data_IF_954853916062
#
_entry.id   IF_954853916062
#
_cell.length_a   1.000
_cell.length_b   1.000
_cell.length_c   1.000
_cell.angle_alpha   90.00
_cell.angle_beta   90.00
_cell.angle_gamma   90.00
#
_symmetry.space_group_name_H-M   'P 1'
#
loop_
_entity.id
_entity.type
_entity.pdbx_description
1 polymer ?
#
# COMPACT_ATOMS: atom_id res chain seq x y z
N UNK A 1 -6.08 -4.91 28.70
CA UNK A 1 -6.14 -6.09 28.81
C UNK A 1 -6.34 -6.49 27.50
N UNK A 2 -5.52 -7.67 26.83
CA UNK A 2 -5.66 -7.96 25.22
C UNK A 2 -6.80 -8.62 25.26
N UNK A 3 -7.32 -8.30 24.11
CA UNK A 3 -8.76 -8.45 23.54
C UNK A 3 -8.99 -9.62 22.83
N UNK A 4 -9.84 -10.28 23.02
CA UNK A 4 -9.87 -11.92 21.92
C UNK A 4 -9.77 -11.19 20.61
N UNK A 5 -10.79 -9.88 20.35
CA UNK A 5 -11.34 -9.02 19.48
C UNK A 5 -10.42 -8.93 18.23
N UNK A 6 -9.08 -8.73 19.34
CA UNK A 6 -8.11 -7.79 18.90
C UNK A 6 -7.04 -9.00 18.53
N UNK A 7 -6.88 -10.26 18.75
CA UNK A 7 -6.28 -11.51 18.81
C UNK A 7 -7.05 -12.20 18.08
N UNK A 8 -7.94 -12.21 17.33
CA UNK A 8 -8.28 -12.76 16.06
C UNK A 8 -8.30 -12.06 15.33
N UNK A 9 -8.50 -10.49 14.96
CA UNK A 9 -8.01 -9.72 14.01
C UNK A 9 -6.69 -10.23 13.75
N UNK A 10 -5.59 -10.26 14.19
CA UNK A 10 -3.94 -9.88 14.08
C UNK A 10 -3.90 -11.42 13.70
N UNK A 11 -4.36 -12.51 14.63
CA UNK A 11 -4.39 -14.29 13.97
C UNK A 11 -4.68 -14.26 12.92
N UNK A 12 -6.32 -13.69 12.24
CA UNK A 12 -6.76 -13.72 10.68
C UNK A 12 -6.01 -13.32 9.87
N UNK A 13 -5.30 -11.87 9.89
CA UNK A 13 -4.45 -11.33 9.15
C UNK A 13 -3.24 -12.16 9.28
N UNK A 14 -2.30 -12.76 9.71
CA UNK A 14 -1.13 -12.94 10.04
C UNK A 14 -1.21 -14.48 9.72
N UNK A 15 -2.09 -15.65 9.99
CA UNK A 15 -2.58 -16.68 9.32
C UNK A 15 -2.68 -16.74 7.92
N UNK A 16 -3.64 -16.21 7.03
CA UNK A 16 -4.34 -15.64 5.80
C UNK A 16 -2.93 -14.99 4.64
N UNK A 17 -2.16 -14.25 5.66
CA UNK A 17 -0.91 -13.92 4.77
C UNK A 17 0.25 -14.89 4.98
N UNK A 18 0.48 -15.39 5.83
CA UNK A 18 1.57 -16.76 5.69
C UNK A 18 0.81 -17.75 5.32
N UNK A 19 -0.36 -18.48 5.20
CA UNK A 19 -0.68 -19.61 4.46
C UNK A 19 -0.71 -19.12 2.58
N UNK A 20 -1.19 -18.37 2.76
CA UNK A 20 -1.56 -17.01 1.33
C UNK A 20 0.01 -17.18 0.98
N UNK A 21 1.15 -16.96 1.25
CA UNK A 21 2.34 -16.65 0.83
C UNK A 21 2.87 -17.75 0.36
N UNK A 22 2.48 -18.82 1.03
CA UNK A 22 2.97 -20.43 0.99
C UNK A 22 2.40 -21.19 -0.25
N UNK A 23 0.73 -21.27 0.21
CA UNK A 23 0.04 -22.11 -0.48
C UNK A 23 -0.35 -21.62 -1.96
N UNK A 24 -0.71 -20.14 -1.94
CA UNK A 24 -1.60 -19.43 -2.56
C UNK A 24 -0.60 -18.70 -4.12
N UNK A 25 0.60 -17.96 -3.20
CA UNK A 25 1.55 -17.56 -4.08
C UNK A 25 2.83 -18.24 -4.52
N UNK A 26 3.23 -18.95 -3.72
CA UNK A 26 4.52 -19.69 -4.00
C UNK A 26 4.04 -20.68 -5.06
N UNK A 27 2.99 -21.52 -5.58
CA UNK A 27 2.99 -22.46 -6.90
C UNK A 27 2.96 -21.23 -8.22
N UNK A 28 3.32 -20.21 -8.17
CA UNK A 28 3.02 -19.29 -9.06
C UNK A 28 4.33 -18.96 -9.65
N UNK A 29 5.63 -18.86 -8.34
CA UNK A 29 7.04 -18.11 -8.59
C UNK A 29 7.27 -18.85 -10.10
N UNK A 30 7.04 -20.00 -10.40
CA UNK A 30 7.93 -20.42 -11.53
C UNK A 30 7.50 -19.35 -12.80
N UNK A 31 6.04 -19.41 -12.43
CA UNK A 31 6.06 -17.62 -13.58
C UNK A 31 6.85 -17.05 -13.97
N UNK A 32 7.35 -16.29 -12.59
CA UNK A 32 8.00 -15.24 -12.97
C UNK A 32 8.77 -15.71 -13.95
N UNK A 33 9.83 -16.57 -14.38
CA UNK A 33 10.99 -17.16 -15.27
C UNK A 33 10.58 -17.37 -16.70
N UNK A 34 8.96 -17.79 -16.57
CA UNK A 34 7.98 -18.53 -17.66
C UNK A 34 7.44 -17.08 -19.00
N UNK A 35 7.05 -16.28 -17.82
CA UNK A 35 6.48 -15.08 -18.23
C UNK A 35 5.67 -14.45 -17.53
N UNK A 36 6.92 -13.71 -17.22
CA UNK A 36 6.76 -12.15 -16.16
C UNK A 36 5.31 -11.66 -16.24
N UNK A 37 4.77 -11.18 -17.22
CA UNK A 37 3.44 -10.62 -17.48
C UNK A 37 2.27 -11.53 -16.41
N UNK A 38 2.31 -12.47 -17.06
CA UNK A 38 1.63 -13.76 -16.24
C UNK A 38 1.69 -13.74 -14.71
N UNK A 39 3.14 -13.83 -14.85
CA UNK A 39 3.60 -13.73 -13.18
C UNK A 39 2.89 -12.07 -11.88
N UNK A 40 3.26 -11.31 -12.76
CA UNK A 40 2.37 -10.29 -12.38
C UNK A 40 1.12 -10.16 -12.08
N UNK A 41 0.38 -10.70 -13.37
CA UNK A 41 -0.97 -10.19 -13.12
C UNK A 41 -1.87 -11.10 -12.30
N UNK A 42 -1.44 -12.61 -12.21
CA UNK A 42 -1.87 -13.33 -10.80
C UNK A 42 -1.96 -13.39 -9.95
N UNK A 43 -0.47 -13.20 -9.77
CA UNK A 43 -0.08 -12.42 -8.29
C UNK A 43 -0.55 -11.35 -7.75
N UNK A 44 -1.21 -10.28 -8.60
CA UNK A 44 -1.77 -9.03 -8.10
C UNK A 44 -2.98 -9.35 -7.86
N UNK A 45 -3.68 -10.68 -8.84
CA UNK A 45 -4.92 -10.58 -8.29
C UNK A 45 -5.07 -11.34 -6.96
N UNK A 46 -4.18 -12.54 -6.84
CA UNK A 46 -4.16 -13.38 -5.40
C UNK A 46 -3.76 -12.40 -4.41
N UNK A 47 -2.94 -11.75 -4.43
CA UNK A 47 -2.70 -10.83 -3.33
C UNK A 47 -3.89 -9.51 -2.89
N UNK A 48 -4.61 -8.84 -4.03
CA UNK A 48 -5.86 -8.34 -3.85
C UNK A 48 -6.74 -8.91 -2.77
N UNK A 49 -7.21 -10.55 -3.08
CA UNK A 49 -8.12 -11.17 -2.16
C UNK A 49 -7.74 -11.17 -0.67
N UNK A 50 -6.48 -10.95 -0.41
CA UNK A 50 -6.00 -11.26 0.52
C UNK A 50 -6.34 -9.51 1.48
N UNK A 51 -6.17 -8.30 0.16
CA UNK A 51 -6.28 -7.36 1.43
C UNK A 51 -7.47 -6.62 0.97
N UNK A 52 -9.29 -7.36 0.75
CA UNK A 52 -9.99 -7.57 1.03
C UNK A 52 -10.42 -8.36 2.34
N UNK A 53 -9.51 -9.05 3.02
CA UNK A 53 -9.59 -9.74 4.42
C UNK A 53 -10.03 -8.42 5.40
N UNK A 54 -8.64 -7.90 5.47
CA UNK A 54 -8.67 -6.74 6.78
C UNK A 54 -9.77 -5.47 6.39
N UNK A 55 -10.42 -5.14 5.04
CA UNK A 55 -11.46 -4.28 4.75
C UNK A 55 -12.59 -5.30 5.52
N UNK A 56 -12.98 -6.31 4.97
CA UNK A 56 -14.14 -7.24 5.95
C UNK A 56 -13.63 -7.21 7.65
N UNK A 57 -12.84 -7.69 7.76
CA UNK A 57 -12.68 -7.70 9.16
C UNK A 57 -12.53 -6.43 9.83
N UNK A 58 -12.52 -5.26 9.84
CA UNK A 58 -12.27 -3.69 10.33
C UNK A 58 -13.85 -3.50 10.21
N UNK A 59 -14.80 -3.34 9.19
CA UNK A 59 -16.33 -3.13 8.89
C UNK A 59 -17.01 -4.08 9.48
N UNK A 60 -16.96 -5.35 9.13
CA UNK A 60 -17.93 -6.06 9.58
C UNK A 60 -17.92 -6.70 10.96
N UNK A 61 -16.92 -6.69 11.75
CA UNK A 61 -16.20 -7.73 13.18
C UNK A 61 -16.08 -6.55 13.49
N UNK A 62 -15.43 -5.33 13.39
CA UNK A 62 -14.87 -4.25 14.06
C UNK A 62 -16.11 -3.14 13.95
N UNK A 63 -17.03 -2.93 12.81
CA UNK A 63 -17.91 -2.14 13.05
C UNK A 63 -17.08 -0.65 12.97
N UNK A 64 -15.69 -0.38 11.93
CA UNK A 64 -15.68 0.95 11.61
C UNK A 64 -16.22 1.36 10.67
N UNK A 65 -16.76 2.38 10.87
CA UNK A 65 -17.65 2.90 9.42
C UNK A 65 -16.67 4.13 8.92
N UNK A 66 -16.61 3.93 7.36
CA UNK A 66 -15.48 4.39 6.48
C UNK A 66 -16.45 5.66 6.08
N UNK A 67 -16.03 7.17 6.10
CA UNK A 67 -16.82 8.13 5.60
C UNK A 67 -15.19 8.60 4.39
N UNK A 68 -15.95 8.96 2.98
CA UNK A 68 -15.46 9.61 2.16
C UNK A 68 -15.84 10.52 1.31
N UNK A 69 -15.35 11.79 1.16
CA UNK A 69 -15.17 13.04 0.89
C UNK A 69 -14.44 13.80 -0.34
N UNK A 70 -15.25 14.38 -0.64
CA UNK A 70 -13.89 15.18 -2.04
C UNK A 70 -14.10 14.69 -3.33
N UNK A 71 -13.23 14.73 -4.26
CA UNK A 71 -13.10 14.01 -5.33
C UNK A 71 -13.43 12.55 -5.71
N UNK A 72 -13.03 11.65 -5.04
CA UNK A 72 -12.76 10.51 -5.39
C UNK A 72 -11.39 9.85 -5.92
N UNK A 73 -11.95 8.71 -6.51
CA UNK A 73 -10.99 8.06 -7.51
C UNK A 73 -11.59 7.49 -8.92
N UNK A 74 -11.06 8.02 -10.07
CA UNK A 74 -11.48 7.00 -11.09
C UNK A 74 -10.77 5.71 -11.26
N UNK A 75 -11.95 5.01 -11.63
CA UNK A 75 -11.13 3.35 -11.50
C UNK A 75 -10.33 2.89 -12.67
N UNK A 76 -9.40 2.76 -12.35
CA UNK A 76 -8.20 2.33 -13.31
C UNK A 76 -6.87 2.71 -13.77
N UNK A 77 -7.35 4.20 -13.14
CA UNK A 77 -6.42 5.49 -13.44
C UNK A 77 -4.69 5.27 -12.82
N UNK A 78 -3.96 5.90 -13.41
CA UNK A 78 -2.78 5.47 -12.83
C UNK A 78 -2.54 6.57 -12.23
N UNK A 79 -2.04 6.19 -10.91
CA UNK A 79 -1.94 7.09 -9.63
C UNK A 79 -0.71 7.16 -8.84
N UNK A 80 -0.61 8.30 -8.23
CA UNK A 80 0.21 8.44 -7.50
C UNK A 80 -0.60 8.87 -6.26
N UNK A 81 -0.66 8.23 -5.15
CA UNK A 81 -1.18 8.48 -3.68
C UNK A 81 -0.45 9.03 -2.86
N UNK A 82 -0.88 10.20 -2.26
CA UNK A 82 0.05 10.64 -1.49
C UNK A 82 -1.17 11.20 0.13
N UNK A 83 -0.77 10.51 1.15
CA UNK A 83 -1.22 10.60 2.18
C UNK A 83 -0.76 11.04 3.49
N UNK A 84 -1.05 11.86 4.53
CA UNK A 84 -0.72 12.41 6.15
C UNK A 84 -0.77 10.88 6.55
N UNK A 85 0.54 10.89 7.26
CA UNK A 85 0.76 9.43 8.47
C UNK A 85 0.50 9.30 9.47
N UNK A 86 -0.97 9.33 9.98
CA UNK A 86 -1.16 9.40 11.64
C UNK A 86 -1.15 8.43 12.09
N UNK A 87 -1.15 7.31 12.08
CA UNK A 87 -0.71 6.13 12.44
C UNK A 87 -0.38 4.50 11.57
N UNK A 88 0.52 3.92 12.05
CA UNK A 88 1.07 2.54 11.52
C UNK A 88 0.46 2.37 10.45
N UNK A 89 -0.97 1.99 10.65
CA UNK A 89 -2.02 1.10 10.03
C UNK A 89 -2.64 1.82 8.85
N UNK A 90 -2.47 3.32 8.47
CA UNK A 90 -3.11 4.16 7.77
C UNK A 90 -2.95 3.15 6.16
N UNK A 91 -1.67 2.56 5.57
CA UNK A 91 -2.13 1.90 4.60
C UNK A 91 -3.08 1.21 4.42
N UNK A 92 -3.27 0.11 5.62
CA UNK A 92 -3.97 -0.76 5.52
C UNK A 92 -5.49 -0.62 5.67
N UNK A 93 -5.85 1.16 6.12
CA UNK A 93 -6.91 1.60 6.31
C UNK A 93 -7.21 2.48 5.25
N UNK A 94 -6.35 1.95 4.29
CA UNK A 94 -6.62 3.14 2.60
C UNK A 94 -7.32 1.85 2.17
N UNK A 95 -6.93 0.66 2.19
CA UNK A 95 -8.11 -0.25 1.45
C UNK A 95 -9.67 -0.32 1.45
N UNK A 96 -10.40 0.04 2.66
CA UNK A 96 -11.34 0.62 2.80
C UNK A 96 -12.09 1.47 1.94
N UNK A 97 -10.68 2.96 1.31
CA UNK A 97 -11.56 3.81 0.60
C UNK A 97 -11.23 2.84 -0.52
N UNK A 98 -10.33 2.49 -1.40
CA UNK A 98 -9.94 1.57 -2.98
C UNK A 98 -10.96 0.56 -2.71
N UNK A 99 -11.52 -0.64 -1.91
CA UNK A 99 -12.40 -1.29 -2.14
C UNK A 99 -13.32 -0.56 -2.92
N UNK A 100 -13.91 0.62 -2.58
CA UNK A 100 -15.36 1.19 -3.07
C UNK A 100 -15.15 1.86 -4.23
N UNK A 101 -13.65 2.38 -4.36
CA UNK A 101 -13.24 3.84 -5.31
C UNK A 101 -12.21 3.04 -6.47
N UNK A 102 -12.05 2.25 -6.10
CA UNK A 102 -10.50 1.83 -7.02
C UNK A 102 -10.63 -0.14 -7.28
N UNK A 103 -9.44 -0.56 -7.65
CA UNK A 103 -9.36 -1.49 -7.82
C UNK A 103 -7.98 -2.21 -6.94
N UNK A 104 -8.37 -2.49 -5.19
CA UNK A 104 -6.53 -3.12 -4.94
C UNK A 104 -5.84 -3.86 -5.44
N UNK A 105 -5.67 -4.67 -6.61
CA UNK A 105 -4.96 -5.36 -7.56
C UNK A 105 -3.42 -4.43 -8.11
N UNK A 106 -4.34 -2.95 -8.11
CA UNK A 106 -3.34 -1.91 -8.64
C UNK A 106 -2.47 -1.25 -7.76
N UNK A 107 -2.63 -1.68 -6.56
CA UNK A 107 -2.31 -0.61 -5.24
C UNK A 107 -0.86 -1.49 -4.97
N UNK A 108 0.23 -0.42 -5.31
CA UNK A 108 1.72 -0.38 -4.85
C UNK A 108 1.66 0.13 -3.25
N UNK A 109 2.60 0.08 -2.78
CA UNK A 109 3.20 0.86 -1.75
C UNK A 109 4.64 0.99 -1.37
N UNK A 110 4.99 2.28 -1.05
CA UNK A 110 6.16 2.34 -0.37
C UNK A 110 6.42 2.36 1.01
N UNK A 111 7.30 1.46 1.31
CA UNK A 111 7.15 0.59 2.78
C UNK A 111 8.77 0.58 3.29
N UNK A 112 8.77 0.62 4.84
CA UNK A 112 10.40 0.01 5.01
C UNK A 112 10.80 -1.29 4.99
N UNK A 113 12.25 -1.14 4.57
CA UNK A 113 12.79 -1.80 4.21
C UNK A 113 12.47 -3.18 5.12
N UNK A 114 12.89 -2.75 6.08
CA UNK A 114 12.59 -4.09 7.56
C UNK A 114 11.57 -4.95 7.78
N UNK A 115 10.59 -4.70 6.75
CA UNK A 115 8.98 -5.11 6.80
C UNK A 115 9.42 -6.31 5.79
N UNK A 116 10.29 -6.20 4.81
CA UNK A 116 9.98 -7.47 4.30
C UNK A 116 10.77 -8.89 4.71
N UNK A 117 11.15 -8.60 5.97
CA UNK A 117 11.62 -10.16 6.65
C UNK A 117 10.27 -10.65 7.70
N UNK A 118 9.14 -9.95 7.79
CA UNK A 118 8.21 -10.27 8.42
C UNK A 118 7.40 -11.44 7.67
N UNK A 119 7.41 -12.79 8.13
CA UNK A 119 7.02 -13.82 7.94
C UNK A 119 5.53 -13.71 7.64
N UNK A 120 5.03 -14.44 5.75
CA UNK A 120 3.90 -14.26 5.75
C UNK A 120 3.74 -12.90 4.92
N UNK A 121 3.67 -11.70 5.93
CA UNK A 121 3.38 -10.31 5.08
C UNK A 121 4.56 -9.66 4.30
N UNK A 122 5.72 -9.70 4.70
CA UNK A 122 7.01 -9.32 4.19
C UNK A 122 7.15 -9.95 2.61
N UNK A 123 6.62 -11.70 2.81
CA UNK A 123 6.76 -12.56 1.70
C UNK A 123 5.85 -11.99 0.79
N UNK A 124 4.29 -12.27 1.52
CA UNK A 124 3.36 -11.35 0.53
C UNK A 124 3.44 -9.92 -0.51
N UNK A 125 4.26 -9.04 0.75
CA UNK A 125 4.72 -7.85 -0.02
C UNK A 125 6.09 -8.04 -0.71
N UNK A 126 6.80 -8.61 -0.87
CA UNK A 126 8.08 -9.04 -2.05
C UNK A 126 7.13 -9.50 -3.27
N UNK A 127 6.48 -10.76 -2.99
CA UNK A 127 5.58 -11.17 -4.35
C UNK A 127 4.36 -9.78 -5.07
N UNK A 128 4.05 -9.31 -3.99
CA UNK A 128 2.92 -7.95 -4.91
C UNK A 128 3.98 -6.73 -5.53
N UNK A 129 5.43 -6.70 -5.28
CA UNK A 129 6.14 -5.96 -5.67
C UNK A 129 5.99 -4.14 -5.38
N UNK A 130 6.27 -4.42 -3.94
CA UNK A 130 6.20 -3.30 -3.03
C UNK A 130 7.40 -2.64 -3.05
N UNK A 131 7.85 -1.65 -2.97
CA UNK A 131 8.54 -0.55 -2.56
C UNK A 131 9.24 -0.73 -1.44
N UNK A 132 10.68 -0.93 -1.53
CA UNK A 132 10.90 -1.35 -0.13
C UNK A 132 12.07 -0.42 -0.17
N UNK A 133 11.95 0.62 0.92
CA UNK A 133 13.10 1.95 1.28
C UNK A 133 13.87 1.49 2.46
N UNK A 134 14.94 1.90 2.73
CA UNK A 134 15.39 2.20 3.87
C UNK A 134 15.29 3.67 4.35
N UNK A 135 14.91 4.85 3.87
CA UNK A 135 14.73 5.84 4.24
C UNK A 135 15.74 6.75 4.01
N UNK A 136 16.90 6.32 3.13
CA UNK A 136 18.05 7.14 2.92
C UNK A 136 17.78 7.30 1.60
N UNK A 137 18.03 8.26 1.18
CA UNK A 137 18.20 8.88 -0.45
C UNK A 137 19.37 8.16 -1.46
N UNK A 138 20.09 8.46 -0.43
CA UNK A 138 21.39 7.48 -1.28
C UNK A 138 21.53 5.79 -1.27
N UNK A 139 21.14 5.19 -0.30
CA UNK A 139 20.93 4.14 -0.49
C UNK A 139 19.71 3.64 -1.14
N UNK A 140 19.11 4.54 -1.29
CA UNK A 140 17.37 3.85 -2.16
C UNK A 140 16.96 4.33 -3.42
N UNK A 141 17.82 5.37 -3.69
CA UNK A 141 17.78 5.73 -4.87
C UNK A 141 18.08 4.65 -6.50
N UNK A 142 18.71 4.02 -6.26
CA UNK A 142 18.54 3.35 -7.37
C UNK A 142 18.13 2.12 -7.89
N UNK A 143 17.68 1.60 -6.31
CA UNK A 143 16.38 0.37 -6.16
C UNK A 143 15.13 1.05 -6.87
N UNK A 144 15.02 1.96 -5.71
CA UNK A 144 13.57 2.90 -6.31
C UNK A 144 13.29 3.06 -7.65
N UNK A 145 14.74 3.71 -8.94
CA UNK A 145 14.21 4.03 -9.61
C UNK A 145 14.30 2.49 -10.82
N UNK A 146 14.88 1.37 -10.53
CA UNK A 146 14.57 0.24 -11.16
C UNK A 146 13.21 -0.06 -10.78
N UNK A 147 12.56 -0.31 -9.63
CA UNK A 147 11.58 -0.57 -9.62
C UNK A 147 9.74 0.38 -10.30
N UNK A 148 10.78 1.88 -10.27
CA UNK A 148 9.49 2.62 -10.74
C UNK A 148 9.75 2.63 -12.83
N UNK A 149 10.87 2.54 -13.41
CA UNK A 149 11.15 1.99 -14.70
C UNK A 149 10.39 0.33 -15.13
N UNK A 150 10.46 -0.33 -14.07
CA UNK A 150 9.56 -1.41 -14.08
C UNK A 150 8.25 -1.48 -14.28
N UNK A 151 7.84 -0.58 -13.57
CA UNK A 151 6.38 -0.34 -13.66
C UNK A 151 6.34 0.67 -14.75
N UNK A 152 6.41 1.35 -15.34
CA UNK A 152 6.98 1.97 -16.76
C UNK A 152 6.73 0.63 -17.64
N UNK A 153 7.92 -0.20 -17.89
CA UNK A 153 7.36 -1.21 -19.02
C UNK A 153 6.49 -2.01 -18.89
N UNK A 154 6.26 -2.59 -17.59
CA UNK A 154 5.03 -3.36 -18.11
C UNK A 154 4.07 -2.92 -18.25
N UNK A 155 3.92 -1.58 -18.33
CA UNK A 155 1.93 -0.50 -18.56
C UNK A 155 1.00 -1.14 -18.04
N UNK A 156 1.02 -2.00 -16.61
CA UNK A 156 -0.18 -2.05 -15.74
C UNK A 156 -0.64 -0.55 -15.14
N UNK A 157 -1.67 -0.65 -14.96
CA UNK A 157 -2.12 0.59 -14.31
C UNK A 157 -1.92 0.74 -12.84
N UNK A 158 -0.80 1.65 -12.28
CA UNK A 158 -0.04 1.91 -10.71
C UNK A 158 -1.01 2.52 -10.29
N UNK A 159 -1.36 2.52 -8.60
CA UNK A 159 -1.75 3.19 -7.72
C UNK A 159 -0.62 3.10 -6.57
N UNK A 160 0.20 4.08 -6.40
CA UNK A 160 1.17 3.81 -5.75
C UNK A 160 1.04 4.71 -4.66
N UNK A 161 0.60 4.58 -2.95
CA UNK A 161 0.90 5.22 -2.17
C UNK A 161 2.63 5.61 -1.77
N UNK A 162 2.49 6.70 -1.19
CA UNK A 162 3.94 7.10 -0.98
C UNK A 162 3.01 8.13 0.64
N UNK A 163 4.24 7.73 1.47
CA UNK A 163 3.70 9.11 2.71
C UNK A 163 5.40 10.07 2.72
N UNK A 164 4.97 11.32 1.85
CA UNK A 164 5.91 12.31 2.32
C UNK A 164 6.09 12.47 3.67
N UNK A 165 5.70 12.27 4.70
CA UNK A 165 5.64 12.67 6.02
C UNK A 165 7.35 11.44 6.10
N UNK A 166 7.33 10.19 5.65
CA UNK A 166 8.23 9.27 5.79
C UNK A 166 8.20 8.48 7.02
N UNK A 167 7.56 9.23 8.14
CA UNK A 167 7.24 8.19 9.18
C UNK A 167 5.75 8.54 9.82
N UNK A 168 4.96 8.00 11.12
CA UNK A 168 4.20 7.99 11.33
C UNK A 168 4.31 9.56 12.49
N UNK A 169 3.10 10.13 12.78
CA UNK A 169 3.22 11.15 13.77
C UNK A 169 2.88 11.08 14.94
N UNK A 170 3.90 10.97 15.84
CA UNK A 170 4.04 10.17 16.86
C UNK A 170 5.05 11.75 17.77
N UNK A 171 4.62 11.89 19.02
CA UNK A 171 5.41 13.32 20.05
C UNK A 171 6.88 12.98 19.25
N UNK A 172 7.63 12.15 19.88
CA UNK A 172 8.96 12.09 18.78
C UNK A 172 9.35 12.70 17.98
N UNK A 173 8.45 11.97 16.73
CA UNK A 173 8.60 12.14 15.35
C UNK A 173 8.02 13.99 14.88
N UNK A 174 7.22 14.32 15.78
CA UNK A 174 6.60 15.69 15.96
C UNK A 174 7.74 16.89 16.00
N UNK A 175 8.23 16.37 17.66
CA UNK A 175 9.54 17.36 18.25
C UNK A 175 10.78 17.34 16.79
N UNK A 176 11.18 16.17 16.06
CA UNK A 176 12.17 16.79 15.23
C UNK A 176 11.78 16.81 14.11
N UNK A 177 10.47 17.23 14.01
CA UNK A 177 9.73 17.80 12.66
C UNK A 177 9.92 19.60 13.11
N UNK A 178 9.19 19.57 14.20
CA UNK A 178 9.53 20.84 14.89
C UNK A 178 10.91 21.60 14.49
N UNK A 179 11.80 20.82 15.24
CA UNK A 179 13.28 21.57 15.13
C UNK A 179 13.53 21.87 13.65
N UNK A 180 13.39 20.37 12.63
CA UNK A 180 13.39 21.17 11.25
C UNK A 180 12.57 22.15 10.73
N UNK A 181 11.02 22.81 11.65
CA UNK A 181 10.75 24.24 11.13
C UNK A 181 11.66 25.06 11.28
N UNK A 182 11.82 25.33 12.78
CA UNK A 182 12.72 26.39 13.27
C UNK A 182 14.13 26.56 12.65
N UNK A 183 14.73 25.28 12.20
CA UNK A 183 16.35 25.53 11.68
C UNK A 183 16.08 26.60 10.22
N UNK A 184 14.42 26.46 9.67
CA UNK A 184 14.09 26.41 8.05
C UNK A 184 13.72 27.79 8.17
N UNK A 185 13.15 28.71 9.21
CA UNK A 185 12.22 29.49 9.50
C UNK A 185 10.65 29.28 8.78
N UNK A 186 10.36 27.87 8.88
CA UNK A 186 9.00 27.49 9.01
C UNK A 186 7.92 27.20 10.23
N UNK A 187 6.79 27.57 9.85
CA UNK A 187 5.65 27.18 11.12
C UNK A 187 5.48 26.15 11.56
N UNK A 188 5.44 25.39 12.59
CA UNK A 188 5.00 23.92 13.39
C UNK A 188 3.96 23.72 12.60
N UNK A 189 3.85 22.42 12.78
CA UNK A 189 2.88 21.35 12.26
C UNK A 189 2.38 20.72 13.65
N UNK A 190 1.02 21.18 14.08
CA UNK A 190 0.35 19.87 14.89
C UNK A 190 -0.47 18.80 14.78
N UNK A 191 -1.05 18.52 13.27
CA UNK A 191 -1.80 17.50 13.50
C UNK A 191 -0.91 16.90 12.17
N UNK A 192 0.45 17.42 11.69
CA UNK A 192 0.97 16.25 10.41
C UNK A 192 2.54 16.55 10.65
N UNK A 193 3.53 15.88 10.00
CA UNK A 193 4.58 16.11 9.64
C UNK A 193 5.09 16.92 8.63
N UNK A 194 6.23 17.90 8.46
CA UNK A 194 6.58 18.51 7.49
C UNK A 194 7.09 17.10 6.45
N UNK A 195 7.00 17.56 4.97
CA UNK A 195 6.62 16.47 4.23
C UNK A 195 8.33 16.40 3.85
N UNK A 196 8.79 15.54 3.41
CA UNK A 196 9.98 14.91 2.60
C UNK A 196 9.87 14.94 0.64
N UNK A 197 10.33 16.41 0.09
CA UNK A 197 9.86 16.07 -1.00
C UNK A 197 10.98 15.45 -1.85
N UNK A 198 12.38 15.30 -1.46
CA UNK A 198 12.63 14.35 -2.60
C UNK A 198 12.45 13.22 -3.30
N UNK A 199 11.54 12.09 -2.28
CA UNK A 199 11.02 10.97 -2.80
C UNK A 199 9.89 11.20 -4.06
N UNK A 200 9.20 12.04 -3.45
CA UNK A 200 8.00 12.55 -4.03
C UNK A 200 8.22 12.97 -5.49
N UNK A 201 8.80 14.10 -5.37
CA UNK A 201 9.52 14.38 -6.83
C UNK A 201 9.67 13.62 -7.35
N UNK A 202 10.61 12.80 -7.46
CA UNK A 202 11.38 11.56 -7.77
C UNK A 202 9.88 10.78 -8.49
N UNK A 203 9.05 10.17 -7.76
CA UNK A 203 8.30 9.11 -7.92
C UNK A 203 7.33 9.82 -9.05
N UNK A 204 7.53 11.12 -9.34
CA UNK A 204 6.17 12.04 -10.07
C UNK A 204 6.98 12.29 -11.24
N UNK A 205 8.21 12.58 -11.35
CA UNK A 205 8.68 13.04 -12.37
C UNK A 205 9.47 11.75 -13.35
N UNK A 206 9.71 10.67 -12.73
CA UNK A 206 9.65 9.39 -13.09
C UNK A 206 8.66 8.45 -13.85
N UNK A 207 7.61 8.93 -13.32
CA UNK A 207 6.09 7.68 -13.54
C UNK A 207 5.62 8.82 -14.34
N UNK A 208 5.85 10.50 -14.76
CA UNK A 208 5.49 11.40 -15.60
C UNK A 208 5.79 10.89 -17.16
N UNK A 209 7.63 10.98 -17.32
CA UNK A 209 8.07 11.00 -18.39
C UNK A 209 8.10 8.93 -18.71
N UNK A 210 8.10 8.18 -18.12
CA UNK A 210 7.74 6.74 -18.40
C UNK A 210 6.25 6.73 -18.96
N UNK A 211 4.91 7.88 -18.87
CA UNK A 211 4.07 8.11 -19.51
C UNK A 211 3.11 7.04 -18.86
N UNK A 212 3.13 6.99 -17.39
CA UNK A 212 2.17 6.08 -16.71
C UNK A 212 1.75 6.80 -15.21
N UNK A 213 1.70 7.65 -15.39
CA UNK A 213 1.08 8.89 -14.07
C UNK A 213 -0.03 9.40 -14.81
N UNK A 214 -1.71 10.00 -14.48
CA UNK A 214 -2.56 10.23 -14.83
C UNK A 214 -2.89 11.42 -14.12
N UNK A 215 -2.66 11.10 -12.74
CA UNK A 215 -3.21 12.13 -11.68
C UNK A 215 -2.67 11.70 -10.24
N UNK A 216 -2.72 12.59 -9.59
CA UNK A 216 -2.38 12.42 -7.80
C UNK A 216 -3.15 12.76 -7.16
N UNK A 217 -3.61 11.36 -6.69
CA UNK A 217 -4.46 11.78 -5.57
C UNK A 217 -3.97 12.28 -4.26
N UNK A 218 -4.42 13.18 -3.59
CA UNK A 218 -3.87 13.39 -2.49
C UNK A 218 -5.43 13.22 -1.14
N UNK A 219 -4.70 12.62 -0.18
CA UNK A 219 -5.43 12.10 0.89
C UNK A 219 -5.28 13.04 2.06
N UNK A 220 -6.56 13.48 2.93
CA UNK A 220 -6.24 13.63 4.34
C UNK A 220 -7.34 12.22 5.21
N UNK A 221 -6.03 11.19 5.82
CA UNK A 221 -7.06 10.81 6.20
C UNK A 221 -7.00 11.11 8.06
N UNK A 222 -8.21 10.88 8.58
CA UNK A 222 -8.55 11.27 10.09
C UNK A 222 -9.22 10.70 10.43
N UNK A 223 -9.42 10.64 12.02
CA UNK A 223 -10.36 9.36 13.10
C UNK A 223 -10.58 10.43 14.12
N UNK A 224 -12.03 10.64 14.06
CA UNK A 224 -13.06 11.25 15.20
C UNK A 224 -12.79 10.56 16.73
N UNK A 225 -12.37 9.10 16.78
CA UNK A 225 -12.31 8.60 18.05
C UNK A 225 -11.41 7.34 17.58
N UNK A 226 -10.45 6.60 18.80
CA UNK A 226 -9.87 6.10 18.68
C UNK A 226 -8.57 5.68 17.71
N UNK A 227 -8.02 6.53 18.15
CA UNK A 227 -6.69 6.64 17.13
C UNK A 227 -5.75 5.62 17.02
N UNK A 228 -5.64 4.51 16.46
CA UNK A 228 -4.67 3.26 16.36
C UNK A 228 -3.31 3.45 16.19
N UNK A 229 -2.46 4.21 16.95
CA UNK A 229 -0.91 4.64 16.83
C UNK A 229 -0.15 3.32 16.37
N UNK A 230 -0.40 1.85 17.03
CA UNK A 230 0.49 1.32 16.65
C UNK A 230 -0.24 -0.30 16.59
N UNK A 231 -0.12 -1.41 16.28
CA UNK A 231 -0.96 -2.68 15.96
C UNK A 231 -0.55 -3.24 17.59
N UNK A 232 -0.42 -2.93 18.69
CA UNK A 232 -0.74 -2.97 19.92
C UNK A 232 -2.10 -2.47 20.18
N UNK A 233 -2.19 -1.46 19.98
CA UNK A 233 -3.40 -0.75 20.35
C UNK A 233 -4.75 -1.64 19.98
N UNK A 234 -4.43 -2.58 18.54
CA UNK A 234 -5.66 -3.49 17.84
C UNK A 234 -5.63 -4.91 18.65
N UNK A 235 -4.25 -5.29 19.16
CA UNK A 235 -4.47 -6.22 19.98
C UNK A 235 -4.88 -6.14 21.32
N UNK A 236 -5.29 -4.99 21.92
CA UNK A 236 -6.08 -4.56 22.82
C UNK A 236 -7.53 -4.22 22.58
N UNK A 237 -7.92 -4.23 21.21
CA UNK A 237 -9.65 -3.83 20.87
C UNK A 237 -9.77 -2.83 20.38
N UNK A 238 -8.35 -2.03 20.53
CA UNK A 238 -8.59 -0.23 20.45
C UNK A 238 -8.78 -0.32 18.60
N UNK A 239 -10.03 -0.26 18.33
CA UNK A 239 -10.18 -0.19 16.83
C UNK A 239 -10.71 0.94 17.18
N UNK A 240 -10.63 1.79 15.37
CA UNK A 240 -10.92 3.26 14.66
C UNK A 240 -12.40 3.13 14.62
N UNK A 241 -13.54 3.52 15.47
CA UNK A 241 -14.84 3.63 15.03
C UNK A 241 -15.35 3.76 13.94
N UNK A 242 -14.36 5.24 13.79
CA UNK A 242 -14.88 5.80 12.07
C UNK A 242 -13.46 6.12 10.97
N UNK A 243 -13.54 6.08 10.44
CA UNK A 243 -12.33 6.73 9.65
C UNK A 243 -12.25 7.35 8.97
N UNK A 244 -12.12 8.63 8.68
CA UNK A 244 -12.73 9.95 7.54
C UNK A 244 -11.55 9.96 6.70
N UNK A 245 -11.60 9.92 4.78
CA UNK A 245 -10.72 10.09 4.16
C UNK A 245 -11.60 11.51 3.37
N UNK A 246 -10.59 12.17 2.97
CA UNK A 246 -10.98 13.18 2.06
C UNK A 246 -10.00 13.08 0.86
N UNK A 247 -10.54 12.94 -0.21
CA UNK A 247 -9.56 12.70 -1.44
C UNK A 247 -9.62 13.85 -2.88
N UNK A 248 -8.88 14.45 -2.88
CA UNK A 248 -8.34 15.57 -3.80
C UNK A 248 -7.83 14.77 -5.52
N UNK A 249 -8.46 14.90 -6.15
CA UNK A 249 -7.51 14.82 -7.39
C UNK A 249 -6.74 15.56 -8.29
N UNK A 250 -5.58 15.89 -8.45
CA UNK A 250 -5.22 16.56 -9.55
C UNK A 250 -4.72 15.33 -10.54
N UNK A 251 -5.51 15.86 -11.88
CA UNK A 251 -4.89 15.62 -13.12
C UNK A 251 -3.20 15.86 -13.00
N UNK A 252 -2.60 15.41 -14.04
CA UNK A 252 -1.04 15.23 -13.85
C UNK A 252 -0.59 16.46 -14.86
N UNK A 253 -1.64 17.32 -15.98
CA UNK A 253 -1.77 18.49 -16.58
C UNK A 253 -1.59 19.66 -15.65
N UNK A 254 -2.13 19.16 -14.23
CA UNK A 254 -2.18 20.50 -13.65
C UNK A 254 -1.49 20.72 -12.58
N UNK A 255 -0.03 19.93 -12.25
CA UNK A 255 0.58 19.47 -11.57
C UNK A 255 1.85 19.84 -12.25
N UNK A 256 2.57 21.20 -11.65
CA UNK A 256 3.97 21.27 -11.73
C UNK A 256 5.17 20.58 -12.75
N UNK A 257 5.94 21.37 -13.40
CA UNK A 257 6.44 20.26 -14.04
C UNK A 257 7.79 20.32 -13.68
N UNK A 258 8.31 21.61 -13.40
CA UNK A 258 9.65 21.88 -12.52
C UNK A 258 10.03 21.20 -11.11
N UNK A 259 11.24 20.72 -10.89
CA UNK A 259 10.87 20.27 -9.63
C UNK A 259 10.94 20.71 -8.74
N UNK A 260 11.53 22.12 -8.22
CA UNK A 260 11.17 23.07 -7.34
C UNK A 260 9.97 23.53 -7.07
N UNK A 261 8.92 23.71 -8.02
CA UNK A 261 7.54 23.97 -8.51
C UNK A 261 6.63 22.74 -7.56
N UNK A 262 7.34 21.48 -7.39
CA UNK A 262 6.83 20.35 -7.55
C UNK A 262 7.21 20.22 -6.09
N UNK A 263 7.67 20.69 -5.41
CA UNK A 263 8.37 20.66 -4.33
C UNK A 263 7.45 21.72 -3.03
N UNK A 264 7.42 22.91 -3.44
CA UNK A 264 6.52 23.64 -3.07
C UNK A 264 5.18 23.63 -3.47
N UNK A 265 4.88 22.53 -4.40
CA UNK A 265 3.60 22.01 -4.83
C UNK A 265 2.85 21.13 -3.41
N UNK A 266 3.68 19.71 -3.29
CA UNK A 266 3.67 19.11 -2.03
C UNK A 266 3.89 19.82 -0.30
N UNK A 267 4.88 20.64 -0.25
CA UNK A 267 4.42 21.21 0.87
C UNK A 267 3.34 22.10 1.05
N UNK A 268 2.38 22.75 -0.14
CA UNK A 268 1.17 23.49 0.29
C UNK A 268 -0.02 22.45 0.10
N UNK A 269 0.77 21.18 -0.42
CA UNK A 269 -0.76 20.11 0.32
C UNK A 269 -0.43 19.68 1.89
N UNK A 270 0.58 19.80 2.09
CA UNK A 270 0.67 19.54 3.95
C UNK A 270 -0.05 20.77 4.46
N UNK A 271 0.49 21.94 4.18
CA UNK A 271 0.01 23.29 4.62
C UNK A 271 -1.49 22.97 4.44
N UNK A 272 -2.13 22.66 3.59
CA UNK A 272 -3.79 22.82 3.43
C UNK A 272 -4.22 21.61 4.40
N UNK A 273 -3.61 20.46 4.36
CA UNK A 273 -3.70 19.12 5.39
C UNK A 273 -3.69 19.50 6.75
N UNK A 274 -2.95 20.07 7.49
CA UNK A 274 -2.66 21.06 8.98
C UNK A 274 -3.82 21.64 8.77
N UNK A 275 -3.94 22.68 8.09
CA UNK A 275 -5.58 23.48 8.02
C UNK A 275 -6.71 22.39 8.40
N UNK A 276 -6.72 21.70 7.45
CA UNK A 276 -8.15 21.09 7.15
C UNK A 276 -7.90 19.83 8.57
N UNK A 277 -7.60 19.34 8.48
CA UNK A 277 -7.04 18.50 9.88
C UNK A 277 -7.27 19.46 11.39
N UNK A 278 -6.91 20.14 11.77
CA UNK A 278 -6.91 21.14 12.68
C UNK A 278 -8.57 21.53 12.57
N UNK A 279 -9.62 22.12 11.31
CA UNK A 279 -11.00 22.05 11.75
C UNK A 279 -11.30 20.56 12.28
N UNK A 280 -10.89 19.57 11.36
CA UNK A 280 -12.04 18.42 12.08
C UNK A 280 -11.71 17.96 13.16
N UNK A 281 -10.54 18.45 13.96
CA UNK A 281 -10.50 17.73 15.17
C UNK A 281 -10.80 19.07 16.04
N UNK A 282 -10.79 20.27 16.26
CA UNK A 282 -11.17 20.85 17.04
C UNK A 282 -12.59 21.65 16.61
N UNK A 283 -13.26 20.98 15.02
CA UNK A 283 -14.80 21.36 15.41
C UNK A 283 -15.21 20.27 15.27
N UNK A 284 -16.27 19.46 14.11
CA UNK A 284 -17.50 18.69 14.04
C UNK A 284 -16.60 17.09 14.01
N UNK A 285 -15.70 17.29 13.94
CA UNK A 285 -15.40 15.64 13.04
C UNK A 285 -15.69 15.38 12.10
N UNK A 286 -15.92 16.32 10.96
CA UNK A 286 -15.74 15.21 9.38
C UNK A 286 -15.39 16.39 8.86
N UNK A 287 -15.00 16.37 7.99
CA UNK A 287 -14.74 16.94 6.43
C UNK A 287 -15.67 17.87 6.20
N UNK A 288 -16.72 17.15 5.69
CA UNK A 288 -17.86 17.79 4.99
C UNK A 288 -19.41 18.00 6.22
N UNK A 289 -20.09 19.33 6.55
CA UNK A 289 -20.92 19.36 7.30
C UNK A 289 -22.05 18.65 7.24
N UNK A 290 -22.40 17.64 6.19
CA UNK A 290 -23.48 16.50 6.02
C UNK A 290 -22.93 15.00 6.69
N UNK A 291 -21.28 15.20 6.83
CA UNK A 291 -20.97 13.78 7.79
C UNK A 291 -21.16 12.52 6.49
N UNK A 292 -21.75 12.66 5.79
CA UNK A 292 -22.04 11.44 4.53
C UNK A 292 -20.89 11.11 3.37
N UNK A 293 -20.74 10.02 2.73
CA UNK A 293 -20.11 10.04 1.54
C UNK A 293 -20.73 10.58 0.69
N UNK A 294 -20.10 11.38 0.07
CA UNK A 294 -20.68 12.43 -1.04
C UNK A 294 -20.73 11.82 -2.37
N UNK A 295 -19.61 10.95 -2.31
CA UNK A 295 -18.93 10.49 -3.88
C UNK A 295 -19.74 8.97 -4.08
N UNK A 296 -20.45 8.91 -5.33
CA UNK A 296 -21.27 7.85 -6.14
C UNK A 296 -20.35 6.82 -5.50
N UNK A 297 -19.86 5.46 -4.91
CA UNK A 297 -19.08 4.57 -5.07
C UNK A 297 -18.95 3.89 -6.49
N UNK A 298 -17.64 3.30 -6.96
CA UNK A 298 -17.64 2.63 -8.30
C UNK A 298 -18.11 1.41 -7.99
N UNK A 299 -18.66 0.82 -6.98
CA UNK A 299 -19.12 -0.38 -6.77
C UNK A 299 -20.21 -0.56 -5.59
N UNK A 300 -21.61 -0.55 -5.79
CA UNK A 300 -22.48 -0.61 -5.17
C UNK A 300 -22.27 -1.03 -3.86
N UNK A 301 -23.28 -0.79 -2.42
CA UNK A 301 -22.84 -0.94 -1.08
C UNK A 301 -23.10 -2.14 -1.21
N UNK A 302 -24.07 -2.95 -1.60
CA UNK A 302 -24.70 -4.40 -1.81
C UNK A 302 -23.12 -5.04 -2.64
N UNK A 303 -22.67 -4.86 -3.83
CA UNK A 303 -21.00 -5.43 -4.06
C UNK A 303 -19.86 -5.56 -3.11
N UNK A 304 -19.90 -4.85 -2.45
CA UNK A 304 -19.23 -4.21 -1.22
C UNK A 304 -19.20 -5.26 -0.43
N UNK A 305 -20.53 -5.19 0.34
CA UNK A 305 -20.93 -6.30 1.35
C UNK A 305 -20.75 -7.26 0.73
N UNK A 306 -20.68 -7.77 -0.43
CA UNK A 306 -20.90 -9.45 -1.09
C UNK A 306 -18.92 -9.49 -0.86
N UNK A 307 -18.39 -8.62 -1.32
CA UNK A 307 -16.83 -8.85 -1.49
C UNK A 307 -16.29 -9.15 0.43
N UNK A 308 -17.18 -8.56 1.10
CA UNK A 308 -16.80 -8.60 2.40
C UNK A 308 -17.00 -10.15 2.74
N UNK A 309 -18.34 -10.12 2.48
CA UNK A 309 -18.77 -11.40 3.05
C UNK A 309 -18.28 -13.26 2.60
N UNK A 310 -17.96 -12.89 1.50
CA UNK A 310 -17.39 -13.73 0.29
C UNK A 310 -15.58 -13.56 0.91
N UNK A 311 -14.75 -12.76 1.45
CA UNK A 311 -13.79 -12.68 1.98
C UNK A 311 -13.47 -13.45 3.13
N UNK A 312 -14.31 -12.87 4.25
CA UNK A 312 -14.58 -13.60 5.74
C UNK A 312 -14.07 -15.27 5.38
N UNK A 313 -15.80 -15.52 4.78
CA UNK A 313 -16.30 -16.95 4.34
C UNK A 313 -14.76 -17.70 3.95
N UNK A 314 -13.95 -16.90 2.74
CA UNK A 314 -12.70 -18.12 2.14
C UNK A 314 -12.17 -17.80 2.82
N UNK A 315 -11.71 -16.81 3.81
CA UNK A 315 -10.32 -16.71 4.21
C UNK A 315 -10.26 -17.63 5.59
N UNK A 316 -11.15 -17.69 6.34
CA UNK A 316 -11.35 -18.61 7.56
C UNK A 316 -11.72 -20.15 7.02
N UNK A 317 -12.43 -20.31 5.59
CA UNK A 317 -12.22 -21.70 5.25
C UNK A 317 -11.10 -22.42 4.35
N UNK A 318 -10.16 -21.38 3.81
CA UNK A 318 -8.99 -21.72 3.59
C UNK A 318 -8.10 -22.04 4.62
N UNK A 319 -8.42 -20.53 5.21
CA UNK A 319 -6.80 -21.12 6.85
C UNK A 319 -7.10 -22.78 7.56
N UNK A 320 -8.48 -22.78 7.65
CA UNK A 320 -9.24 -24.25 8.65
C UNK A 320 -8.62 -25.62 7.49
N UNK A 321 -8.87 -24.98 5.73
CA UNK A 321 -8.60 -25.92 5.19
C UNK A 321 -6.89 -26.38 5.24
N UNK A 322 -6.49 -25.34 5.41
CA UNK A 322 -4.68 -25.45 4.96
C UNK A 322 -4.36 -26.10 6.49
N UNK A 323 -4.76 -26.07 7.32
CA UNK A 323 -4.18 -26.70 8.51
C UNK A 323 -4.67 -28.42 8.65
N UNK A 324 -5.89 -28.55 8.24
CA UNK A 324 -6.67 -29.92 8.02
C UNK A 324 -5.68 -30.26 6.88
N UNK A 325 -5.22 -29.89 6.02
CA UNK A 325 -4.41 -30.29 4.97
C UNK A 325 -2.96 -30.80 5.03
N UNK A 326 -2.50 -29.82 6.67
CA UNK A 326 -0.93 -29.74 6.97
C UNK A 326 -0.97 -31.10 8.03
N UNK A 327 -2.25 -31.47 8.45
CA UNK A 327 -2.04 -32.51 9.66
C UNK A 327 -2.31 -33.95 8.72
N UNK A 328 -3.11 -33.92 7.42
CA UNK A 328 -3.68 -35.23 7.03
C UNK A 328 -2.45 -35.47 5.92
N UNK A 329 -1.82 -34.62 5.62
CA UNK A 329 -0.85 -34.90 4.53
C UNK A 329 1.13 -34.42 4.44
N UNK A 330 1.69 -35.45 4.48
CA UNK A 330 2.59 -35.79 4.39
C UNK A 330 3.32 -34.45 3.92
N UNK A 331 2.99 -34.96 2.69
CA UNK A 331 3.79 -33.91 1.53
C UNK A 331 3.47 -32.92 1.63
N UNK A 332 2.28 -32.38 1.96
CA UNK A 332 2.49 -30.82 2.23
C UNK A 332 3.16 -29.65 3.80
N UNK A 333 3.02 -31.32 4.11
CA UNK A 333 4.15 -30.43 5.36
C UNK A 333 5.37 -30.56 4.55
N UNK A 334 5.86 -31.58 4.12
CA UNK A 334 7.19 -30.75 3.37
C UNK A 334 7.42 -29.75 2.77
N UNK A 335 6.37 -29.86 1.95
CA UNK A 335 6.01 -28.33 0.86
C UNK A 335 5.96 -27.20 1.72
N UNK A 336 5.38 -27.27 2.66
CA UNK A 336 5.18 -25.76 3.63
C UNK A 336 6.71 -25.51 4.24
N UNK A 337 7.69 -26.77 4.79
CA UNK A 337 9.19 -26.64 5.25
C UNK A 337 9.86 -25.84 3.50
N UNK A 338 9.66 -26.66 3.10
CA UNK A 338 10.60 -25.57 1.79
C UNK A 338 10.48 -24.80 1.33
N UNK A 339 9.31 -24.24 1.26
CA UNK A 339 8.69 -23.13 0.93
C UNK A 339 8.95 -22.06 1.88
N UNK A 340 9.10 -22.18 3.43
CA UNK A 340 9.77 -21.26 4.04
C UNK A 340 11.13 -21.17 4.14
N UNK A 341 11.76 -22.51 3.86
CA UNK A 341 13.48 -22.27 3.50
C UNK A 341 13.60 -21.17 2.35
N UNK A 342 12.92 -21.63 1.12
CA UNK A 342 12.93 -20.77 0.10
C UNK A 342 13.03 -19.28 0.40
N UNK A 343 12.13 -18.82 0.68
CA UNK A 343 11.44 -17.69 1.33
C UNK A 343 12.30 -16.98 2.29
N UNK A 344 13.13 -17.23 3.07
CA UNK A 344 14.33 -16.86 3.82
C UNK A 344 15.30 -17.00 3.23
N UNK A 345 16.03 -17.74 2.33
CA UNK A 345 17.27 -18.13 1.72
C UNK A 345 17.26 -17.28 0.76
N UNK A 346 15.98 -17.04 -0.08
CA UNK A 346 16.09 -16.14 -1.04
C UNK A 346 16.13 -14.56 -0.63
N UNK A 347 15.87 -14.38 0.55
CA UNK A 347 15.76 -12.88 1.09
C UNK A 347 17.31 -12.84 1.58
N UNK A 348 17.77 -13.94 2.25
CA UNK A 348 19.06 -13.23 2.51
C UNK A 348 20.40 -13.37 1.71
N UNK A 349 19.76 -13.91 0.34
CA UNK A 349 20.74 -14.12 -0.79
C UNK A 349 20.48 -13.47 -1.76
N UNK A 350 19.63 -12.51 -2.11
CA UNK A 350 19.06 -11.93 -3.54
C UNK A 350 18.33 -10.56 -3.24
N UNK A 351 18.48 -10.61 -1.76
CA UNK A 351 17.91 -9.56 -0.86
C UNK A 351 16.02 -9.48 -0.87
N UNK A 352 15.61 -10.14 -2.01
CA UNK A 352 13.98 -10.92 -2.05
C UNK A 352 13.39 -10.83 -3.16
N UNK A 353 12.33 -11.21 -3.38
CA UNK A 353 11.47 -11.83 -4.46
C UNK A 353 11.46 -11.17 -5.37
N UNK A 354 11.06 -9.37 -5.14
CA UNK A 354 10.88 -8.36 -5.86
C UNK A 354 12.44 -7.78 -7.00
N UNK A 355 13.51 -8.57 -6.48
CA UNK A 355 14.25 -7.96 -6.80
C UNK A 355 14.72 -9.29 -8.13
N UNK A 356 14.30 -10.38 -7.46
CA UNK A 356 14.58 -11.59 -8.85
C UNK A 356 13.94 -11.35 -9.48
N UNK A 357 12.29 -11.00 -9.54
CA UNK A 357 11.06 -10.72 -10.44
C UNK A 357 11.70 -9.35 -11.79
N UNK A 358 12.65 -8.11 -10.82
CA UNK A 358 13.37 -7.15 -11.97
C UNK A 358 14.42 -8.05 -12.67
N UNK A 359 14.92 -8.69 -12.40
CA UNK A 359 16.35 -9.44 -12.48
C UNK A 359 15.86 -10.04 -13.88
N UNK A 360 14.87 -10.86 -13.58
CA UNK A 360 13.47 -11.65 -15.15
C UNK A 360 12.82 -10.76 -15.36
N UNK A 361 12.67 -9.99 -15.22
CA UNK A 361 12.05 -8.63 -16.34
C UNK A 361 12.86 -8.48 -17.32
N UNK A 362 14.20 -7.91 -16.45
CA UNK A 362 14.98 -7.49 -17.47
C UNK A 362 15.91 -8.29 -18.24
N UNK A 363 15.85 -9.53 -18.07
CA UNK A 363 16.69 -10.68 -18.90
C UNK A 363 15.63 -10.62 -20.11
N UNK A 364 14.37 -10.73 -19.92
CA UNK A 364 12.91 -10.85 -21.39
C UNK A 364 13.26 -9.72 -21.79
N UNK A 365 13.26 -8.74 -21.41
CA UNK A 365 13.04 -6.93 -22.17
C UNK A 365 14.38 -6.70 -22.93
N UNK A 366 15.77 -7.65 -22.39
CA UNK A 366 17.44 -7.75 -23.18
C UNK A 366 16.62 -8.44 -24.53
N UNK A 367 16.24 -9.86 -23.93
CA UNK A 367 16.06 -10.60 -25.12
C UNK A 367 14.93 -10.02 -26.39
N UNK A 368 14.07 -9.66 -25.85
CA UNK A 368 12.93 -8.88 -27.35
C UNK A 368 13.76 -8.11 -27.70
N UNK A 369 14.76 -6.67 -27.42
CA UNK A 369 15.33 -6.10 -27.82
C UNK A 369 16.48 -6.75 -29.30
N UNK A 370 16.77 -7.68 -28.54
CA UNK A 370 17.83 -8.45 -29.62
C UNK A 370 17.18 -8.96 -30.58
N UNK A 371 16.10 -10.10 -30.89
CA UNK A 371 15.10 -10.59 -31.44
C UNK A 371 14.80 -9.24 -32.28
N UNK A 372 14.05 -7.82 -32.16
CA UNK A 372 13.61 -6.94 -32.17
C UNK A 372 14.88 -6.20 -33.56
N UNK A 373 16.02 -6.09 -33.36
CA UNK A 373 17.57 -5.86 -33.92
C UNK A 373 17.91 -6.73 -34.80
N UNK A 374 17.68 -8.09 -34.81
CA UNK A 374 18.10 -9.17 -35.81
C UNK A 374 16.61 -9.05 -36.93
N UNK A 375 15.70 -8.90 -36.40
CA UNK A 375 14.71 -8.75 -37.43
C UNK A 375 14.67 -7.40 -38.34
N UNK A 376 15.71 -6.73 -37.45
CA UNK A 376 15.02 -5.08 -38.68
C UNK A 376 16.72 -5.45 -40.01
N UNK A 377 17.52 -6.56 -38.80
CA UNK A 377 18.88 -6.56 -39.96
C UNK A 377 18.84 -7.89 -41.19
N UNK A 378 17.32 -8.46 -41.19
CA UNK A 378 17.05 -9.34 -42.21
C UNK A 378 15.86 -9.06 -43.01
#
# INVERSE_FOLDING_TARGET
MVSWKGIYFLLALFLGSFFGSIFMLSPFLPLMVISPAWYRWVTDCVVATWLTLPVALLEMVFGAKVVVTGDGFVPGERSVIIMNHRTRMDWMFLWNCLLRYSYLRLEKICLKSSLKSIPGFGWAMQVAAFVFIQRKWEDDKSHFEKMLDYFCDIREPLQLLIFPEGTDLTANTKARSNEFAERNGLRKYEYVLHPRTTGFTFVVERLREGNNLDAIHDITVAYPQNIPQTEKHLLNGNFPKEIHFHVQRYPIETVPTAKEELQLWCQKRWEEKEQRLRQFYEGAKCFDATGRSVIPPCKSELRVLVVKCVSLLYWTAFTLGVCVLLYTCSFARWYFVAVIVFFVVQQKIFGGLELIELACHQYFKRQQQIHATKAKST
#
